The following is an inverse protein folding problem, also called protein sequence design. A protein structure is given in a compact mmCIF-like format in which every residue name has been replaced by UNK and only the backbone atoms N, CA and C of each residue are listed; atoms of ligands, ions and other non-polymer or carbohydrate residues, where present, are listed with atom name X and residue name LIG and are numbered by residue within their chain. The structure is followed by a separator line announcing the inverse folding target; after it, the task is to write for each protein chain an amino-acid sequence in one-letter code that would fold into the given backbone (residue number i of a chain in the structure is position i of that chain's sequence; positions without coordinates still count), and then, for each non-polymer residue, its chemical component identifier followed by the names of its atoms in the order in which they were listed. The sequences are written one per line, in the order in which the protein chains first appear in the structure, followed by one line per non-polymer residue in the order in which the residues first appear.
data_IF_732813886041
#
_entry.id   IF_732813886041
#
_cell.length_a   1.000
_cell.length_b   1.000
_cell.length_c   1.000
_cell.angle_alpha   90.00
_cell.angle_beta   90.00
_cell.angle_gamma   90.00
#
_symmetry.space_group_name_H-M   'P 1'
#
loop_
_entity.id
_entity.type
_entity.pdbx_description
1 polymer ?
#
# COMPACT_ATOMS: atom_id res chain seq x y z
N UNK A 1 -12.46 5.42 16.10
CA UNK A 1 -10.82 5.26 15.02
C UNK A 1 -12.27 4.22 13.68
N UNK A 2 -12.16 4.72 12.97
CA UNK A 2 -12.64 4.34 11.68
C UNK A 2 -12.10 3.07 11.44
N UNK A 3 -12.77 1.56 11.29
CA UNK A 3 -12.24 0.61 11.40
C UNK A 3 -12.18 0.67 9.92
N UNK A 4 -11.31 0.82 9.24
CA UNK A 4 -10.64 0.27 7.77
C UNK A 4 -10.77 -0.82 7.54
N UNK A 5 -11.91 -1.65 6.26
CA UNK A 5 -12.34 -2.44 6.04
C UNK A 5 -11.15 -2.91 5.16
N UNK A 6 -10.71 -4.22 5.52
CA UNK A 6 -9.68 -4.61 4.82
C UNK A 6 -10.10 -5.35 3.66
N UNK A 7 -10.16 -4.27 2.64
CA UNK A 7 -10.68 -4.77 1.18
C UNK A 7 -9.93 -6.48 0.76
N UNK A 8 -10.33 -7.48 0.34
CA UNK A 8 -9.82 -8.66 0.20
C UNK A 8 -9.51 -8.15 -1.27
N UNK A 9 -8.21 -8.72 -1.84
CA UNK A 9 -7.98 -8.98 -3.17
C UNK A 9 -7.39 -9.80 -3.79
N UNK A 10 -7.37 -10.51 -4.73
CA UNK A 10 -6.27 -12.06 -5.30
C UNK A 10 -5.44 -11.12 -6.51
N UNK A 11 -4.61 -11.49 -6.55
CA UNK A 11 -3.50 -11.42 -7.31
C UNK A 11 -3.23 -12.60 -7.77
N UNK A 12 -3.00 -12.32 -9.28
CA UNK A 12 -2.13 -13.46 -10.16
C UNK A 12 -0.56 -12.95 -10.46
N UNK A 13 0.28 -14.23 -10.25
CA UNK A 13 1.70 -13.55 -9.78
C UNK A 13 2.60 -14.43 -10.22
N UNK A 14 3.99 -14.41 -11.06
CA UNK A 14 4.41 -15.85 -11.61
C UNK A 14 4.77 -16.61 -10.14
N UNK A 15 5.36 -17.61 -10.59
CA UNK A 15 5.69 -18.50 -9.47
C UNK A 15 6.61 -18.17 -8.67
N UNK A 16 7.56 -18.18 -9.57
CA UNK A 16 9.11 -17.60 -9.36
C UNK A 16 9.00 -15.95 -8.87
N UNK A 17 8.41 -14.90 -8.83
CA UNK A 17 8.17 -13.73 -7.94
C UNK A 17 7.29 -14.19 -6.32
N UNK A 18 6.49 -15.04 -6.51
CA UNK A 18 5.62 -15.58 -5.52
C UNK A 18 7.00 -16.20 -4.18
N UNK A 19 7.70 -16.87 -5.03
CA UNK A 19 8.94 -17.57 -4.18
C UNK A 19 9.74 -16.74 -3.90
N UNK A 20 10.05 -15.97 -4.75
CA UNK A 20 10.99 -14.42 -4.06
C UNK A 20 10.43 -13.94 -2.97
N UNK A 21 9.08 -13.59 -2.88
CA UNK A 21 8.12 -12.37 -2.51
C UNK A 21 8.10 -12.77 -1.02
N UNK A 22 8.25 -14.15 -0.83
CA UNK A 22 8.15 -15.40 0.68
C UNK A 22 9.32 -14.91 1.35
N UNK A 23 10.68 -15.34 0.64
CA UNK A 23 11.95 -15.14 1.06
C UNK A 23 11.85 -13.71 1.79
N UNK A 24 12.01 -12.55 0.70
CA UNK A 24 11.82 -11.36 0.78
C UNK A 24 10.93 -10.42 2.33
N UNK A 25 9.80 -11.41 2.33
CA UNK A 25 9.15 -11.06 3.32
C UNK A 25 9.77 -11.83 4.54
N UNK A 26 10.29 -13.32 4.87
CA UNK A 26 10.73 -14.03 5.79
C UNK A 26 12.23 -12.88 6.12
N UNK A 27 12.86 -12.37 5.70
CA UNK A 27 14.18 -11.70 6.06
C UNK A 27 13.44 -10.65 6.19
N UNK A 28 12.63 -9.75 6.08
CA UNK A 28 11.75 -8.74 7.01
C UNK A 28 11.07 -9.00 8.49
N UNK A 29 11.12 -10.36 8.67
CA UNK A 29 10.11 -10.96 9.76
C UNK A 29 8.29 -9.97 9.66
N UNK A 30 8.12 -10.13 8.25
CA UNK A 30 6.71 -10.07 8.14
C UNK A 30 5.99 -11.16 6.96
N UNK A 31 4.30 -10.86 7.41
CA UNK A 31 4.00 -11.80 6.37
C UNK A 31 3.72 -11.68 4.80
N UNK A 32 3.76 -12.63 4.38
CA UNK A 32 4.07 -12.37 2.88
C UNK A 32 2.84 -11.25 1.96
N UNK A 33 1.86 -11.62 2.98
CA UNK A 33 0.31 -11.06 2.09
C UNK A 33 0.76 -9.30 2.85
N UNK A 34 0.86 -9.13 4.01
CA UNK A 34 1.58 -7.71 4.32
C UNK A 34 2.72 -7.40 3.04
N UNK A 35 3.63 -7.82 3.30
CA UNK A 35 4.64 -7.68 2.22
C UNK A 35 4.50 -7.09 0.60
N UNK A 36 3.70 -8.00 0.61
CA UNK A 36 2.68 -7.57 -1.16
C UNK A 36 2.28 -6.79 -0.88
N UNK A 37 1.16 -6.50 -0.12
CA UNK A 37 0.36 -4.84 0.03
C UNK A 37 1.04 -3.84 0.46
N UNK A 38 2.19 -4.09 1.00
CA UNK A 38 3.08 -2.68 1.19
C UNK A 38 3.73 -2.31 -0.50
N UNK A 39 4.38 -3.19 -1.11
CA UNK A 39 4.99 -3.16 -1.95
C UNK A 39 3.85 -2.36 -3.33
N UNK A 40 2.23 -3.25 -3.32
CA UNK A 40 1.55 -2.55 -4.33
C UNK A 40 0.94 -0.97 -3.86
N UNK A 41 0.83 -0.85 -2.67
CA UNK A 41 0.49 0.75 -1.74
C UNK A 41 1.38 1.89 -2.43
N UNK A 42 2.57 1.08 -2.41
CA UNK A 42 4.43 2.22 -2.96
C UNK A 42 3.81 2.54 -4.63
N UNK A 43 3.84 1.47 -4.68
CA UNK A 43 3.65 1.56 -6.58
C UNK A 43 2.50 2.21 -7.43
N UNK A 44 1.39 1.40 -6.55
CA UNK A 44 0.08 2.96 -6.74
C UNK A 44 0.36 4.07 -6.49
N UNK A 45 0.50 4.28 -5.39
CA UNK A 45 0.96 5.98 -5.06
C UNK A 45 1.54 6.88 -6.08
N UNK A 46 3.04 5.69 -5.93
CA UNK A 46 4.11 6.76 -6.91
C UNK A 46 3.27 6.87 -8.84
N UNK A 47 2.73 5.74 -8.77
CA UNK A 47 1.89 5.98 -9.94
C UNK A 47 1.13 7.16 -10.30
N UNK A 48 0.01 7.26 -9.41
CA UNK A 48 -1.08 7.99 -8.85
C UNK A 48 -0.68 9.51 -8.39
N UNK A 49 0.55 9.85 -8.15
CA UNK A 49 1.30 11.32 -7.97
C UNK A 49 1.94 11.54 -9.54
N UNK A 50 2.60 10.76 -10.07
CA UNK A 50 3.28 10.80 -11.08
C UNK A 50 1.84 11.39 -12.50
N UNK A 51 0.83 10.66 -12.19
CA UNK A 51 -0.27 11.30 -12.99
C UNK A 51 -1.38 12.17 -12.28
N UNK A 52 -0.73 12.98 -11.10
CA UNK A 52 -1.44 13.79 -10.87
C UNK A 52 -2.94 13.52 -10.44
N UNK A 53 -3.28 12.34 -10.31
CA UNK A 53 -4.44 11.72 -9.56
C UNK A 53 -4.34 11.47 -8.19
N UNK A 54 -3.57 11.68 -7.09
CA UNK A 54 -3.72 12.29 -6.10
C UNK A 54 -3.37 13.79 -5.71
N UNK A 55 -4.89 13.91 -5.15
CA UNK A 55 -5.13 15.52 -4.77
C UNK A 55 -3.95 15.70 -3.62
N UNK A 56 -3.30 16.82 -3.71
CA UNK A 56 -2.45 17.45 -2.69
C UNK A 56 -2.91 17.35 -1.39
N UNK A 57 -2.20 17.11 -0.72
CA UNK A 57 -2.77 16.39 0.61
C UNK A 57 -3.76 18.11 1.09
N UNK A 58 -4.95 18.00 1.29
CA UNK A 58 -5.70 18.97 1.81
C UNK A 58 -5.16 18.88 3.03
N UNK A 59 -4.01 20.17 3.12
CA UNK A 59 -4.05 20.50 4.52
C UNK A 59 -5.16 20.88 5.02
N UNK A 60 -5.77 19.84 6.16
CA UNK A 60 -6.84 20.39 6.73
C UNK A 60 -6.88 21.59 7.48
N UNK A 61 -7.69 22.83 7.06
CA UNK A 61 -8.05 23.94 7.42
C UNK A 61 -8.62 23.36 8.88
N UNK A 62 -8.35 23.37 9.90
CA UNK A 62 -7.79 23.33 11.28
C UNK A 62 -8.57 24.45 11.19
N UNK A 63 -9.57 25.08 11.41
CA UNK A 63 -10.67 26.63 11.69
C UNK A 63 -10.33 25.87 13.45
N UNK A 64 -9.55 26.91 13.82
CA UNK A 64 -9.02 26.70 15.21
C UNK A 64 -9.37 28.09 15.61
N UNK A 65 -10.95 28.37 15.45
CA UNK A 65 -11.41 29.66 16.17
C UNK A 65 -10.56 29.87 17.59
N UNK A 66 -9.90 30.78 17.58
CA UNK A 66 -9.51 31.65 18.78
C UNK A 66 -8.65 32.55 18.98
#
# INVERSE_FOLDING_TARGET
MPKYARTRMTIVIDNDVAELLKQLAEDDSIPPATYAAAIINQTIRARAEEKGLLGKPTATKSDRKT
#
